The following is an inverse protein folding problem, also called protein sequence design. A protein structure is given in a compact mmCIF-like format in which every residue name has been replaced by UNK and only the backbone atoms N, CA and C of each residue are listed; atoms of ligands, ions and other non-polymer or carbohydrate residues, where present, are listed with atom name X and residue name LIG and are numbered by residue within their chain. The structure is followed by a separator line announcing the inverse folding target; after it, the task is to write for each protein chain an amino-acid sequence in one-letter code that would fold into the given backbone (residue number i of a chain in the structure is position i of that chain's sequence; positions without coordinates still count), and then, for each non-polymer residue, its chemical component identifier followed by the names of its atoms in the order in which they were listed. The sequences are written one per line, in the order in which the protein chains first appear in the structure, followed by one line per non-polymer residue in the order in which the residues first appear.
data_IF_560715928763
#
_entry.id   IF_560715928763
#
_cell.length_a   1.000
_cell.length_b   1.000
_cell.length_c   1.000
_cell.angle_alpha   90.00
_cell.angle_beta   90.00
_cell.angle_gamma   90.00
#
_symmetry.space_group_name_H-M   'P 1'
#
loop_
_entity.id
_entity.type
_entity.pdbx_description
1 polymer ?
#
# COMPACT_ATOMS: atom_id res chain seq x y z
N UNK A 1 3.05 13.64 9.95
CA UNK A 1 3.86 14.40 9.00
C UNK A 1 4.84 13.88 8.33
N UNK A 2 5.55 13.72 7.19
CA UNK A 2 6.21 13.92 6.28
C UNK A 2 7.47 14.64 6.30
N UNK A 3 8.35 14.54 7.08
CA UNK A 3 9.37 15.23 7.41
C UNK A 3 10.62 15.04 6.47
N UNK A 4 10.81 16.24 5.09
CA UNK A 4 12.03 15.73 4.35
C UNK A 4 13.26 15.43 4.85
N UNK A 5 13.61 16.12 5.87
CA UNK A 5 15.05 15.80 6.53
C UNK A 5 15.18 14.32 6.54
N UNK A 6 14.02 13.43 7.06
CA UNK A 6 13.81 12.15 7.87
C UNK A 6 13.84 11.35 6.40
N UNK A 7 13.26 11.81 5.14
CA UNK A 7 13.07 10.80 3.92
C UNK A 7 14.46 11.30 3.39
N UNK A 8 15.35 12.08 3.41
CA UNK A 8 16.74 12.31 2.86
C UNK A 8 17.10 11.27 3.54
N UNK A 9 17.31 11.07 5.19
CA UNK A 9 18.48 10.58 6.41
C UNK A 9 17.72 9.00 5.86
N UNK A 10 17.03 8.60 5.43
CA UNK A 10 16.10 7.19 5.39
C UNK A 10 16.63 6.53 3.29
N UNK A 11 16.47 7.62 2.75
CA UNK A 11 16.91 7.35 1.61
C UNK A 11 18.71 7.27 1.54
N UNK A 12 19.55 8.22 2.33
CA UNK A 12 20.71 7.82 2.23
C UNK A 12 21.19 6.21 3.36
N UNK A 13 20.76 6.25 4.11
CA UNK A 13 20.87 5.06 4.84
C UNK A 13 20.18 3.63 4.22
N UNK A 14 19.66 3.80 3.06
CA UNK A 14 19.58 3.16 1.64
C UNK A 14 19.90 2.63 0.87
N UNK A 15 20.97 3.74 0.65
CA UNK A 15 21.73 3.66 -0.57
C UNK A 15 21.22 4.37 -1.74
N UNK A 16 19.86 4.77 -1.80
CA UNK A 16 19.20 5.62 -2.61
C UNK A 16 19.72 6.90 -3.15
N UNK A 17 19.66 7.18 -4.59
CA UNK A 17 20.16 8.28 -5.24
C UNK A 17 18.67 9.53 -5.20
N UNK A 18 17.69 8.53 -5.37
CA UNK A 18 16.57 9.19 -5.41
C UNK A 18 15.57 9.02 -4.32
N UNK A 19 15.51 10.30 -3.81
CA UNK A 19 14.48 10.53 -2.38
C UNK A 19 13.23 10.37 -2.89
N UNK A 20 12.30 10.28 -3.55
CA UNK A 20 11.25 10.24 -4.09
C UNK A 20 11.05 8.86 -4.18
N UNK A 21 11.89 7.85 -3.81
CA UNK A 21 11.76 6.34 -3.85
C UNK A 21 11.41 6.37 -2.41
N UNK A 22 12.32 6.28 -1.19
CA UNK A 22 12.20 6.58 -0.34
C UNK A 22 10.57 7.04 0.36
N UNK A 23 10.62 7.95 0.10
CA UNK A 23 9.61 9.31 0.16
C UNK A 23 8.17 8.30 -0.47
N UNK A 24 8.03 7.54 -1.10
CA UNK A 24 7.15 6.48 -1.68
C UNK A 24 6.93 5.80 -0.84
N UNK A 25 8.04 4.74 -0.24
CA UNK A 25 7.92 3.67 0.73
C UNK A 25 7.01 4.41 1.51
N UNK A 26 7.41 5.26 2.18
CA UNK A 26 6.74 5.85 3.34
C UNK A 26 4.93 6.26 3.16
N UNK A 27 4.85 6.58 1.82
CA UNK A 27 3.37 7.43 1.61
C UNK A 27 2.65 5.68 1.29
N UNK A 28 3.11 4.56 1.17
CA UNK A 28 2.45 3.58 1.08
C UNK A 28 2.34 2.63 2.35
N UNK A 29 2.76 3.16 3.40
CA UNK A 29 2.63 3.06 4.84
C UNK A 29 1.59 3.46 5.25
N UNK A 30 1.90 4.94 5.33
CA UNK A 30 -0.20 5.58 5.24
C UNK A 30 -1.26 5.39 4.69
N UNK A 31 -0.92 5.06 2.82
CA UNK A 31 -1.99 4.62 1.82
C UNK A 31 -2.32 2.91 2.61
N UNK A 32 -2.02 2.29 3.40
CA UNK A 32 -1.87 1.00 4.01
C UNK A 32 -3.40 1.38 5.20
N UNK A 33 -2.15 2.07 5.96
CA UNK A 33 -3.17 2.66 7.18
C UNK A 33 -4.47 3.17 6.86
N UNK A 34 -4.38 3.83 5.75
CA UNK A 34 -5.90 4.74 5.66
C UNK A 34 -6.75 3.43 5.00
N UNK A 35 -6.34 2.27 4.23
CA UNK A 35 -6.92 1.57 3.97
C UNK A 35 -7.70 0.41 5.33
N UNK A 36 -6.79 0.00 6.13
CA UNK A 36 -7.28 -0.67 7.17
C UNK A 36 -8.11 0.20 8.18
N UNK A 37 -7.97 1.72 8.55
CA UNK A 37 -8.59 2.47 8.95
C UNK A 37 -10.43 2.41 8.80
N UNK A 38 -10.03 2.91 7.35
CA UNK A 38 -11.59 2.37 6.49
C UNK A 38 -12.40 1.45 6.41
N UNK A 39 -11.71 0.35 6.61
CA UNK A 39 -12.42 -1.07 7.03
C UNK A 39 -12.00 -1.56 5.46
N UNK A 40 -11.57 -1.07 4.61
CA UNK A 40 -11.40 -1.89 3.11
C UNK A 40 -10.61 -3.10 2.81
N UNK A 41 -9.82 -3.34 3.86
CA UNK A 41 -8.60 -4.21 4.05
C UNK A 41 -9.39 -5.44 4.79
N UNK A 42 -10.91 -5.35 5.17
CA UNK A 42 -11.37 -6.65 5.35
C UNK A 42 -11.42 -7.86 4.50
N UNK A 43 -11.55 -6.82 2.86
CA UNK A 43 -12.03 -7.84 1.56
C UNK A 43 -10.83 -7.94 0.67
N UNK A 44 -9.84 -7.23 1.49
CA UNK A 44 -8.89 -7.64 0.77
C UNK A 44 -7.51 -8.96 1.15
N UNK A 45 -6.52 -9.02 0.57
CA UNK A 45 -5.52 -9.86 1.05
C UNK A 45 -3.97 -8.90 0.08
N UNK A 46 -3.27 -8.51 1.02
CA UNK A 46 -2.27 -7.95 0.39
C UNK A 46 -1.11 -8.63 -0.34
N UNK A 47 -0.42 -8.14 -0.98
CA UNK A 47 0.48 -9.24 -2.08
C UNK A 47 1.67 -8.43 -2.68
N UNK A 48 2.23 -9.16 -3.46
CA UNK A 48 3.30 -7.83 -4.81
C UNK A 48 4.69 -8.24 -3.89
N UNK A 49 5.57 -7.04 -4.49
CA UNK A 49 7.00 -6.95 -4.06
C UNK A 49 6.64 -6.12 -2.56
N UNK A 50 5.45 -5.14 -2.72
CA UNK A 50 5.36 -3.91 -1.77
C UNK A 50 5.17 -5.30 -0.36
N UNK A 51 4.01 -6.04 -0.42
CA UNK A 51 4.09 -6.56 1.04
C UNK A 51 5.08 -7.37 1.24
N UNK A 52 6.01 -7.82 0.55
CA UNK A 52 7.09 -8.32 0.47
C UNK A 52 8.56 -7.51 1.56
N UNK A 53 8.31 -6.70 0.89
CA UNK A 53 9.47 -5.75 1.41
C UNK A 53 8.74 -5.00 2.64
N UNK A 54 7.94 -4.83 2.89
CA UNK A 54 6.85 -4.32 4.19
C UNK A 54 6.58 -5.15 5.07
N UNK A 55 6.58 -6.61 5.05
CA UNK A 55 5.89 -7.39 5.67
C UNK A 55 6.93 -8.58 6.03
N UNK A 56 8.00 -8.52 5.24
CA UNK A 56 8.75 -10.20 5.39
C UNK A 56 9.92 -9.54 5.26
N UNK A 57 10.81 -9.35 4.14
CA UNK A 57 12.04 -8.24 4.03
C UNK A 57 12.46 -7.58 4.80
N UNK A 58 11.83 -6.71 5.19
CA UNK A 58 11.84 -5.05 6.25
C UNK A 58 13.06 -4.27 5.10
N UNK A 59 13.97 -3.96 5.67
CA UNK A 59 15.02 -2.96 4.98
C UNK A 59 15.59 -3.68 4.25
N UNK A 60 16.00 -5.24 4.25
CA UNK A 60 16.87 -5.94 3.11
C UNK A 60 16.30 -6.23 2.08
N UNK A 61 14.73 -5.82 1.63
CA UNK A 61 14.01 -6.03 0.56
C UNK A 61 14.21 -4.73 -0.44
N UNK A 62 14.39 -4.93 -1.65
CA UNK A 62 14.29 -3.99 -2.63
C UNK A 62 12.93 -3.05 -2.10
N UNK A 63 13.14 -1.42 -2.90
CA UNK A 63 12.00 -1.21 -2.68
C UNK A 63 10.99 -1.11 -3.69
N UNK A 64 9.62 -1.41 -3.79
CA UNK A 64 8.78 -1.28 -4.51
C UNK A 64 7.52 -0.03 -4.33
N UNK A 65 7.18 0.26 -5.65
CA UNK A 65 6.21 1.08 -5.18
C UNK A 65 4.32 1.26 -5.72
N UNK A 66 4.15 -0.04 -6.04
CA UNK A 66 2.28 -0.25 -6.31
C UNK A 66 2.08 -0.77 -4.71
N UNK A 67 0.43 -0.89 -5.27
CA UNK A 67 -0.14 -1.57 -4.09
C UNK A 67 -1.02 -2.84 -4.80
N UNK A 68 -0.88 -3.89 -4.59
CA UNK A 68 -1.32 -4.39 -5.09
C UNK A 68 -1.72 -6.37 -4.02
N UNK A 69 -2.92 -6.19 -4.41
CA UNK A 69 -3.79 -7.32 -3.25
C UNK A 69 -5.05 -8.55 -4.39
N UNK A 70 -5.50 -9.17 -3.61
CA UNK A 70 -6.10 -10.26 -4.24
C UNK A 70 -7.70 -9.92 -3.75
N UNK A 71 -8.59 -9.92 -4.23
CA UNK A 71 -10.28 -10.39 -3.49
C UNK A 71 -10.12 -11.46 -2.79
N UNK A 72 -10.47 -11.61 -1.73
CA UNK A 72 -10.38 -12.54 -0.32
C UNK A 72 -11.73 -12.48 -0.16
N UNK A 73 -12.52 -11.97 -0.57
CA UNK A 73 -14.04 -11.92 -0.07
C UNK A 73 -15.38 -11.81 -1.19
N UNK A 74 -16.67 -13.02 -1.14
CA UNK A 74 -17.50 -12.84 -2.26
C UNK A 74 -18.05 -11.16 -2.39
N UNK A 75 -17.54 -10.13 -1.93
CA UNK A 75 -18.03 -9.11 -1.75
C UNK A 75 -17.95 -8.60 -3.92
N UNK A 76 -19.06 -8.34 -4.35
CA UNK A 76 -18.72 -7.29 -5.50
C UNK A 76 -17.66 -6.46 -5.79
N UNK A 77 -17.70 -6.42 -6.80
CA UNK A 77 -15.91 -5.57 -7.38
C UNK A 77 -16.49 -4.37 -7.25
N UNK A 78 -17.21 -3.64 -7.59
CA UNK A 78 -17.69 -2.55 -7.64
C UNK A 78 -18.08 -1.83 -6.59
N UNK A 79 -18.83 -2.80 -5.22
CA UNK A 79 -18.62 -1.91 -4.36
C UNK A 79 -16.87 -2.03 -3.74
N UNK A 80 -16.51 -3.06 -4.04
CA UNK A 80 -14.87 -2.65 -3.48
C UNK A 80 -14.09 -1.81 -3.80
N UNK A 81 -14.61 -1.39 -5.09
CA UNK A 81 -14.17 -0.39 -5.93
C UNK A 81 -14.15 0.75 -5.31
N UNK A 82 -15.73 1.29 -5.09
CA UNK A 82 -16.47 2.47 -4.21
C UNK A 82 -15.88 2.60 -3.00
N UNK A 83 -15.78 1.64 -2.24
CA UNK A 83 -15.07 1.97 -0.92
C UNK A 83 -13.38 2.26 -0.99
N UNK A 84 -12.54 2.07 -2.02
CA UNK A 84 -11.11 2.30 -2.35
C UNK A 84 -11.15 3.90 -2.73
N UNK A 85 -12.23 4.21 -3.72
CA UNK A 85 -12.42 5.36 -4.57
C UNK A 85 -12.44 6.25 -2.99
N UNK A 86 -13.55 5.70 -1.72
CA UNK A 86 -13.76 6.65 -0.59
C UNK A 86 -12.94 6.81 0.27
N UNK A 87 -12.09 6.03 0.36
CA UNK A 87 -10.46 5.53 1.12
C UNK A 87 -9.55 6.51 0.85
N UNK A 88 -9.39 6.53 -0.55
CA UNK A 88 -8.84 7.68 -1.13
C UNK A 88 -9.02 8.89 -1.70
N UNK A 89 -9.90 9.30 -1.42
CA UNK A 89 -10.32 10.73 -1.96
C UNK A 89 -10.73 11.19 -0.16
N UNK A 90 -9.95 11.48 0.50
CA UNK A 90 -9.19 12.34 1.72
C UNK A 90 -8.18 12.09 2.24
N UNK A 91 -8.14 13.19 3.38
CA UNK A 91 -6.82 13.17 3.99
C UNK A 91 -6.59 12.04 5.33
N UNK A 92 -5.83 11.62 5.09
CA UNK A 92 -5.34 10.60 6.52
C UNK A 92 -4.13 10.82 6.65
N UNK A 93 -3.93 11.35 8.08
CA UNK A 93 -2.35 11.51 8.95
C UNK A 93 -1.53 12.53 8.45
N UNK A 94 -2.60 13.62 8.08
CA UNK A 94 -1.52 14.68 6.69
C UNK A 94 -1.19 14.49 5.53
N UNK A 95 -1.65 13.19 4.83
CA UNK A 95 -1.54 12.88 3.38
C UNK A 95 -3.04 12.60 2.89
N UNK A 96 -2.82 13.88 2.19
CA UNK A 96 -4.74 13.95 0.68
C UNK A 96 -4.34 12.78 -0.17
N UNK A 97 -4.89 11.90 0.03
CA UNK A 97 -4.93 11.52 -1.49
C UNK A 97 -6.23 11.33 -2.33
N UNK A 98 -5.76 10.87 -3.63
CA UNK A 98 -6.92 11.58 -4.67
C UNK A 98 -6.84 10.24 -5.35
N UNK A 99 -7.57 9.49 -5.79
CA UNK A 99 -8.10 8.07 -6.41
C UNK A 99 -8.55 8.72 -8.09
N UNK A 100 -7.31 8.84 -9.31
CA UNK A 100 -7.42 9.57 -10.10
C UNK A 100 -8.05 8.73 -11.55
N UNK A 101 -7.52 7.44 -12.03
CA UNK A 101 -8.11 6.96 -12.66
C UNK A 101 -8.69 5.26 -12.57
N UNK A 102 -9.59 5.09 -12.76
CA UNK A 102 -9.81 3.77 -12.77
C UNK A 102 -9.79 2.69 -13.92
N UNK A 103 -8.92 1.99 -13.52
CA UNK A 103 -9.28 0.92 -14.96
C UNK A 103 -9.78 -0.89 -14.72
N UNK A 104 -10.17 -1.16 -15.75
CA UNK A 104 -10.39 -2.90 -15.53
C UNK A 104 -9.48 -3.36 -16.70
N UNK A 105 -8.90 -4.97 -16.51
CA UNK A 105 -8.27 -5.39 -17.52
C UNK A 105 -9.16 -6.40 -18.40
N UNK A 106 -9.10 -6.26 -20.00
CA UNK A 106 -9.98 -6.72 -20.57
C UNK A 106 -10.45 -8.17 -20.67
N UNK A 107 -9.62 -8.87 -19.80
CA UNK A 107 -9.78 -9.99 -19.49
C UNK A 107 -10.87 -10.47 -18.61
N UNK A 108 -11.24 -9.07 -17.40
CA UNK A 108 -12.29 -8.85 -16.26
C UNK A 108 -11.08 -9.90 -15.31
N UNK A 109 -10.08 -9.90 -14.66
CA UNK A 109 -9.06 -10.57 -14.41
C UNK A 109 -8.45 -9.76 -13.26
N UNK A 110 -8.60 -8.42 -13.16
CA UNK A 110 -8.17 -7.66 -12.10
C UNK A 110 -8.71 -6.12 -12.46
N UNK A 111 -8.66 -5.14 -11.76
CA UNK A 111 -9.70 -3.51 -11.45
C UNK A 111 -8.77 -3.08 -10.53
N UNK A 112 -7.99 -1.67 -10.85
CA UNK A 112 -7.25 -0.96 -9.94
C UNK A 112 -7.73 0.59 -10.60
N UNK A 113 -6.51 1.21 -10.08
CA UNK A 113 -6.60 2.71 -10.31
C UNK A 113 -4.89 3.35 -9.99
N UNK A 114 -5.26 4.53 -10.23
CA UNK A 114 -3.93 5.43 -9.75
C UNK A 114 -3.89 6.01 -8.86
N UNK A 115 -3.73 6.24 -7.92
CA UNK A 115 -3.69 7.18 -6.55
C UNK A 115 -2.58 8.02 -6.92
N UNK A 116 -3.29 9.13 -6.96
CA UNK A 116 -2.31 10.90 -6.29
C UNK A 116 -2.09 10.89 -4.97
N UNK A 117 -1.13 11.24 -4.34
CA UNK A 117 -0.89 12.02 -3.00
C UNK A 117 0.00 13.21 -2.97
N UNK A 118 -0.43 14.21 -2.08
CA UNK A 118 -0.17 15.42 -1.81
C UNK A 118 0.43 15.44 -0.05
N UNK A 119 1.19 16.01 0.52
CA UNK A 119 1.72 16.42 1.73
C UNK A 119 2.72 17.43 1.57
N UNK A 120 2.98 17.89 2.62
CA UNK A 120 4.15 19.26 3.17
C UNK A 120 5.12 19.62 1.93
N UNK A 121 5.55 18.82 1.25
CA UNK A 121 6.84 18.78 0.50
C UNK A 121 6.75 18.20 -0.88
N UNK A 122 6.03 17.85 -1.15
CA UNK A 122 5.59 16.79 -2.51
C UNK A 122 3.93 17.12 -2.82
N UNK A 123 3.50 17.58 -3.96
CA UNK A 123 2.03 17.99 -4.30
C UNK A 123 1.73 17.07 -5.61
N UNK A 124 2.75 16.23 -6.08
CA UNK A 124 2.78 15.77 -7.38
C UNK A 124 3.08 13.83 -7.23
N UNK A 125 3.28 13.36 -6.03
CA UNK A 125 3.18 11.94 -5.75
C UNK A 125 2.30 10.78 -6.69
N UNK A 126 2.55 9.78 -7.11
CA UNK A 126 1.53 9.00 -7.24
C UNK A 126 1.95 7.50 -7.09
N UNK A 127 0.91 6.67 -6.90
CA UNK A 127 1.53 5.24 -6.90
C UNK A 127 0.22 4.52 -7.98
N UNK A 128 0.05 2.87 -8.43
CA UNK A 128 -0.82 2.44 -8.93
C UNK A 128 -1.49 1.01 -7.29
N UNK A 129 -2.29 1.16 -7.24
CA UNK A 129 -3.16 0.40 -7.35
C UNK A 129 -4.13 -0.92 -7.74
N UNK A 130 -3.78 -2.40 -7.77
CA UNK A 130 -4.01 -3.21 -8.46
C UNK A 130 -4.55 -4.44 -7.44
N UNK A 131 -6.07 -4.71 -7.95
CA UNK A 131 -6.56 -5.95 -7.07
C UNK A 131 -7.07 -7.14 -8.14
N UNK A 132 -6.60 -8.05 -8.08
CA UNK A 132 -6.85 -9.44 -8.69
C UNK A 132 -7.84 -9.63 -8.61
N UNK A 133 -8.46 -10.32 -9.88
CA UNK A 133 -9.90 -11.09 -9.49
C UNK A 133 -9.82 -12.52 -9.67
N UNK A 134 -8.65 -13.04 -10.32
CA UNK A 134 -8.18 -14.46 -10.95
C UNK A 134 -8.29 -15.83 -10.43
N UNK A 135 -7.93 -15.50 -8.71
CA UNK A 135 -7.46 -16.59 -7.79
C UNK A 135 -8.38 -16.00 -6.34
N UNK A 136 -9.12 -16.49 -5.55
CA UNK A 136 -9.24 -15.98 -4.67
C UNK A 136 -8.48 -16.98 -3.72
N UNK A 137 -7.82 -16.20 -2.31
CA UNK A 137 -6.95 -17.45 -1.57
C UNK A 137 -7.40 -18.31 -1.32
N UNK A 138 -6.50 -19.68 -1.53
CA UNK A 138 -6.82 -21.08 -1.60
C UNK A 138 -6.64 -21.45 0.39
N UNK A 139 -5.20 -20.67 0.87
CA UNK A 139 -5.03 -20.89 1.96
C UNK A 139 -5.59 -19.92 3.07
N UNK A 140 -5.85 -20.11 4.33
CA UNK A 140 -6.38 -18.67 5.20
C UNK A 140 -5.42 -17.42 4.99
N UNK A 141 -6.04 -15.95 4.74
CA UNK A 141 -5.54 -14.50 4.91
C UNK A 141 -4.94 -14.64 6.21
N UNK A 142 -3.67 -14.14 6.82
CA UNK A 142 -3.18 -13.99 7.63
C UNK A 142 -2.91 -12.82 8.01
N UNK A 143 -3.04 -12.14 9.22
CA UNK A 143 -2.45 -10.87 9.63
C UNK A 143 -1.50 -10.64 10.02
N UNK A 144 -0.76 -10.15 9.43
CA UNK A 144 0.86 -9.57 9.90
C UNK A 144 1.00 -8.19 10.37
N UNK A 145 2.45 -8.22 11.30
CA UNK A 145 2.68 -7.11 11.52
C UNK A 145 3.88 -6.09 10.32
N UNK A 146 3.59 -4.74 10.52
CA UNK A 146 5.32 -4.43 8.89
C UNK A 146 6.52 -4.92 10.22
N UNK A 147 7.19 -5.08 9.42
CA UNK A 147 8.33 -5.05 9.54
C UNK A 147 9.29 -3.59 9.96
N UNK A 148 9.98 -3.26 10.98
CA UNK A 148 10.85 -2.30 11.52
C UNK A 148 10.93 -1.55 10.40
N UNK A 149 11.33 -0.21 9.94
CA UNK A 149 11.66 0.60 8.97
C UNK A 149 12.46 1.74 9.51
N UNK A 150 13.36 2.57 9.41
CA UNK A 150 13.93 3.61 9.90
C UNK A 150 13.12 4.63 10.36
N UNK A 151 11.86 4.62 9.51
CA UNK A 151 11.36 6.18 9.38
C UNK A 151 10.05 5.78 10.46
N UNK A 152 10.00 4.30 11.05
CA UNK A 152 8.82 4.39 11.88
C UNK A 152 8.72 5.13 13.20
N UNK A 153 9.76 5.82 13.76
CA UNK A 153 10.12 6.56 14.77
C UNK A 153 9.05 7.67 14.80
N UNK A 154 9.02 8.73 13.21
CA UNK A 154 8.82 9.47 13.08
C UNK A 154 7.18 9.43 12.18
N UNK A 155 6.04 7.85 12.33
CA UNK A 155 5.14 8.22 12.27
C UNK A 155 4.08 8.83 13.04
N UNK A 156 2.90 8.96 12.90
CA UNK A 156 2.23 9.63 14.01
C UNK A 156 1.28 8.94 14.98
N UNK A 157 1.34 7.69 14.06
CA UNK A 157 -0.02 6.20 14.28
C UNK A 157 1.17 4.77 14.18
N UNK A 158 0.73 4.04 15.04
CA UNK A 158 1.42 2.48 15.25
C UNK A 158 1.53 1.85 13.79
N UNK A 159 2.30 1.79 13.05
CA UNK A 159 2.47 0.76 12.00
C UNK A 159 0.78 -0.64 12.26
N UNK A 160 0.55 -0.19 11.31
CA UNK A 160 -1.06 -1.22 11.72
C UNK A 160 -0.60 -3.05 11.13
N UNK A 161 -0.80 -3.75 11.68
CA UNK A 161 -0.99 -4.94 10.98
C UNK A 161 -1.91 -5.23 9.63
N UNK A 162 -1.30 -5.58 8.60
CA UNK A 162 -1.85 -6.00 7.55
C UNK A 162 -2.37 -7.37 7.23
N UNK A 163 -3.51 -7.45 6.29
CA UNK A 163 -4.16 -9.14 5.83
C UNK A 163 -3.48 -9.29 4.80
N UNK A 164 -2.78 -10.48 4.57
CA UNK A 164 -1.65 -10.76 3.52
C UNK A 164 -2.35 -12.16 3.15
N UNK A 165 -1.80 -12.59 1.90
CA UNK A 165 -1.54 -13.89 1.21
C UNK A 165 -1.21 -14.46 2.28
N UNK A 166 -1.02 -16.00 2.37
CA UNK A 166 -0.48 -16.94 2.97
C UNK A 166 1.18 -17.14 2.77
N UNK A 167 2.07 -17.45 3.23
CA UNK A 167 3.38 -17.45 2.73
C UNK A 167 3.59 -18.11 1.39
N UNK A 168 3.28 -19.23 1.12
CA UNK A 168 3.11 -20.34 0.24
C UNK A 168 2.65 -19.65 -0.90
N UNK A 169 0.99 -18.89 -0.87
CA UNK A 169 0.88 -18.15 -2.23
C UNK A 169 1.48 -16.93 -2.63
N UNK A 170 2.05 -15.80 -1.70
CA UNK A 170 3.14 -15.37 -2.31
C UNK A 170 4.16 -15.84 -2.97
N UNK A 171 4.67 -16.89 -2.95
CA UNK A 171 5.75 -17.26 -3.78
C UNK A 171 5.50 -18.10 -5.06
N UNK A 172 4.07 -18.79 -5.12
CA UNK A 172 3.88 -18.98 -5.98
C UNK A 172 3.62 -17.93 -7.07
#
# INVERSE_FOLDING_TARGET
MIADKFVDLYARNAGLRDKLVAERDVVLTYALTALIEDGVMAELAFKGGTCLRKLVFGSSGRFSEDLDFTLATDQPEDDVLLRLVEAFNRTHHGVTFTFDEYYKTDDDTSFGGDVSYRHDWNERGHFRLQVSLRERPTLPVVARPMKAQGYFAQLEFTPPTVRTLAPLEMIA
#
